data_IF_286507818512
#
_entry.id   IF_286507818512
#
_cell.length_a   1.000
_cell.length_b   1.000
_cell.length_c   1.000
_cell.angle_alpha   90.00
_cell.angle_beta   90.00
_cell.angle_gamma   90.00
#
_symmetry.space_group_name_H-M   'P 1'
#
loop_
_entity.id
_entity.type
_entity.pdbx_description
1 polymer ?
#
# COMPACT_ATOMS: atom_id res chain seq x y z
N UNK A 1 -18.73 3.52 -9.80
CA UNK A 1 -17.54 4.39 -10.25
C UNK A 1 -16.59 4.58 -9.53
N UNK A 2 -15.87 5.12 -8.65
CA UNK A 2 -15.16 6.14 -7.72
C UNK A 2 -14.11 5.45 -7.10
N UNK A 3 -12.76 4.65 -7.63
CA UNK A 3 -11.59 3.78 -7.12
C UNK A 3 -10.56 5.28 -6.68
N UNK A 4 -11.43 6.44 -6.42
CA UNK A 4 -10.54 7.89 -6.35
C UNK A 4 -9.75 8.09 -4.97
N UNK A 5 -10.77 7.39 -3.76
CA UNK A 5 -9.79 7.00 -2.48
C UNK A 5 -8.68 6.48 -2.41
N UNK A 6 -7.86 5.59 -2.96
CA UNK A 6 -6.82 5.20 -3.51
C UNK A 6 -5.85 6.14 -3.59
N UNK A 7 -6.39 6.62 -5.11
CA UNK A 7 -5.02 7.65 -5.95
C UNK A 7 -4.99 8.64 -4.77
N UNK A 8 -6.05 8.96 -4.32
CA UNK A 8 -5.45 10.90 -3.82
C UNK A 8 -4.68 10.31 -2.52
N UNK A 9 -4.73 9.31 -1.49
CA UNK A 9 -4.20 9.07 -0.84
C UNK A 9 -2.75 8.69 -0.68
N UNK A 10 -2.58 7.69 -1.84
CA UNK A 10 -1.45 6.76 -2.15
C UNK A 10 -0.32 8.17 -2.88
N UNK A 11 -0.64 9.09 -3.88
CA UNK A 11 -0.17 10.13 -3.86
C UNK A 11 0.40 10.57 -2.88
N UNK A 12 -0.13 11.75 -2.07
CA UNK A 12 -0.24 11.97 -1.11
C UNK A 12 1.05 11.32 0.15
N UNK A 13 0.94 10.16 -0.19
CA UNK A 13 2.12 9.74 0.78
C UNK A 13 3.28 9.23 -0.27
N UNK A 14 3.47 9.94 -1.58
CA UNK A 14 4.83 9.79 -2.19
C UNK A 14 4.36 8.57 -2.84
N UNK A 15 3.31 7.90 -2.78
CA UNK A 15 3.39 6.43 -4.14
C UNK A 15 3.13 6.79 -5.10
N UNK A 16 3.77 6.29 -6.29
CA UNK A 16 3.76 6.44 -7.67
C UNK A 16 2.46 5.75 -7.96
N UNK A 17 2.14 6.16 -9.11
CA UNK A 17 0.99 5.60 -9.78
C UNK A 17 1.18 4.05 -10.30
N UNK A 18 2.31 3.64 -10.72
CA UNK A 18 3.01 2.20 -11.16
C UNK A 18 2.68 1.27 -10.01
N UNK A 19 3.42 1.96 -8.89
CA UNK A 19 2.81 1.28 -7.33
C UNK A 19 1.36 0.80 -6.73
N UNK A 20 0.79 1.88 -6.88
CA UNK A 20 -0.67 1.42 -7.34
C UNK A 20 -1.40 0.72 -8.01
N UNK A 21 -1.04 0.69 -9.34
CA UNK A 21 -1.77 -0.76 -9.95
C UNK A 21 -1.19 -1.57 -9.76
N UNK A 22 0.05 -1.96 -9.10
CA UNK A 22 0.91 -2.94 -8.25
C UNK A 22 -0.43 -3.29 -7.40
N UNK A 23 -0.55 -2.42 -6.80
CA UNK A 23 -0.92 -3.13 -5.18
C UNK A 23 -2.86 -3.17 -5.69
N UNK A 24 -3.51 -2.66 -6.46
CA UNK A 24 -4.71 -2.73 -6.70
C UNK A 24 -5.29 -4.23 -7.18
N UNK A 25 -3.95 -4.28 -8.26
CA UNK A 25 -3.96 -5.75 -8.43
C UNK A 25 -3.49 -7.19 -7.80
N UNK A 26 -3.15 -7.00 -6.75
CA UNK A 26 -2.86 -7.18 -5.66
C UNK A 26 -3.82 -7.76 -4.66
N UNK A 27 -4.11 -6.60 -4.47
CA UNK A 27 -5.74 -6.56 -3.64
C UNK A 27 -6.64 -6.82 -4.17
N UNK A 28 -6.85 -7.14 -5.64
CA UNK A 28 -7.67 -7.82 -6.31
C UNK A 28 -8.02 -9.10 -6.27
N UNK A 29 -6.73 -10.01 -6.76
CA UNK A 29 -5.85 -11.03 -6.55
C UNK A 29 -5.78 -11.74 -5.77
N UNK A 30 -6.17 -11.22 -4.21
CA UNK A 30 -5.87 -11.91 -3.14
C UNK A 30 -7.13 -11.44 -2.11
N UNK A 31 -8.41 -10.81 -2.77
CA UNK A 31 -9.59 -10.35 -2.08
C UNK A 31 -9.32 -9.72 -0.70
N UNK A 32 -8.03 -8.86 -1.12
CA UNK A 32 -7.74 -7.98 0.45
C UNK A 32 -8.53 -6.89 0.53
N UNK A 33 -9.00 -6.82 1.27
CA UNK A 33 -10.20 -5.33 2.11
C UNK A 33 -9.27 -4.22 1.86
N UNK A 34 -9.65 -3.31 0.69
CA UNK A 34 -8.93 -2.11 0.40
C UNK A 34 -8.97 -1.59 1.92
N UNK A 35 -9.76 -0.92 2.30
CA UNK A 35 -9.68 -0.11 3.58
C UNK A 35 -8.89 -0.78 4.60
N UNK A 36 -8.97 -2.17 5.18
CA UNK A 36 -7.84 -2.51 5.90
C UNK A 36 -6.21 -1.94 5.26
N UNK A 37 -6.19 -2.38 4.13
CA UNK A 37 -5.06 -2.36 3.48
C UNK A 37 -4.40 -1.23 3.30
N UNK A 38 -5.58 0.00 2.89
CA UNK A 38 -4.88 1.11 2.88
C UNK A 38 -4.40 1.59 5.20
N UNK A 39 -5.25 0.67 5.62
CA UNK A 39 -4.64 1.26 7.51
C UNK A 39 -3.36 0.32 7.64
N UNK A 40 -2.96 -0.28 7.03
CA UNK A 40 -1.96 -1.08 7.12
C UNK A 40 -0.28 -0.34 6.62
N UNK A 41 -0.81 -0.09 5.24
CA UNK A 41 -0.05 0.96 4.43
C UNK A 41 0.08 1.89 5.00
N UNK A 42 -0.67 2.60 5.61
CA UNK A 42 -0.82 4.34 6.33
C UNK A 42 0.39 4.45 7.51
N UNK A 43 0.11 3.20 7.71
CA UNK A 43 0.56 2.68 9.42
C UNK A 43 1.91 2.46 9.19
N UNK A 44 2.22 1.43 8.13
CA UNK A 44 3.86 1.39 7.43
C UNK A 44 4.53 2.54 6.85
N UNK A 45 4.28 3.31 5.97
CA UNK A 45 4.29 4.31 5.77
C UNK A 45 4.99 5.45 6.56
N UNK A 46 3.96 5.33 8.09
CA UNK A 46 4.39 6.51 9.12
C UNK A 46 5.86 5.87 9.81
N UNK A 47 5.69 4.39 9.77
CA UNK A 47 6.94 4.14 10.67
C UNK A 47 8.05 4.20 9.75
N UNK A 48 8.27 3.88 8.21
CA UNK A 48 9.06 4.39 7.65
C UNK A 48 9.77 5.84 7.17
N UNK A 49 8.97 6.37 7.16
CA UNK A 49 8.80 8.12 7.30
C UNK A 49 9.61 8.77 8.69
N UNK A 50 8.97 8.07 9.57
CA UNK A 50 9.82 8.13 11.49
C UNK A 50 11.29 7.73 10.85
N UNK A 51 11.44 6.90 10.83
CA UNK A 51 12.82 5.67 10.58
C UNK A 51 13.85 6.42 9.10
N UNK A 52 13.26 7.94 8.28
CA UNK A 52 14.22 7.90 7.45
C UNK A 52 14.44 6.93 6.25
N UNK A 53 13.52 5.83 6.14
CA UNK A 53 13.92 4.49 5.48
C UNK A 53 13.03 4.83 4.19
N UNK A 54 13.50 5.18 2.41
CA UNK A 54 12.87 5.25 1.19
C UNK A 54 12.11 4.25 0.96
N UNK A 55 11.43 4.35 0.76
CA UNK A 55 9.52 4.04 0.19
C UNK A 55 9.86 3.74 -1.22
N UNK A 56 10.42 2.97 -1.42
CA UNK A 56 10.51 2.57 -2.97
C UNK A 56 9.89 1.44 -3.26
N UNK A 57 9.52 0.95 -5.02
CA UNK A 57 8.74 -0.11 -5.01
C UNK A 57 9.28 -1.36 -3.88
N UNK A 58 10.25 -1.61 -4.18
CA UNK A 58 10.90 -2.86 -2.77
C UNK A 58 10.49 -2.93 -1.63
N UNK A 59 10.27 -1.77 -1.11
CA UNK A 59 9.54 -1.49 0.45
C UNK A 59 7.97 -1.83 0.79
N UNK A 60 7.45 -1.01 -0.89
CA UNK A 60 5.93 -1.34 -1.17
C UNK A 60 5.52 -2.95 -0.98
N UNK A 61 6.19 -3.67 -2.12
CA UNK A 61 6.17 -5.34 -2.06
C UNK A 61 6.59 -6.10 -0.66
N UNK A 62 7.37 -5.52 -0.04
CA UNK A 62 8.03 -6.19 1.22
C UNK A 62 6.61 -5.83 2.11
N UNK A 63 6.53 -4.62 1.89
CA UNK A 63 5.14 -4.39 2.94
C UNK A 63 3.50 -4.95 2.47
N UNK A 64 3.39 -5.10 1.18
CA UNK A 64 2.48 -6.27 0.51
C UNK A 64 2.18 -7.64 1.27
N UNK A 65 3.68 -7.85 0.96
CA UNK A 65 3.94 -9.62 1.28
C UNK A 65 3.82 -9.73 2.98
N UNK A 66 3.90 -8.96 3.96
CA UNK A 66 3.75 -8.74 5.10
C UNK A 66 2.33 -8.34 5.22
N UNK A 67 1.69 -7.34 4.57
CA UNK A 67 0.20 -7.63 5.08
C UNK A 67 -0.45 -8.93 4.55
N UNK A 68 -0.47 -9.94 3.31
CA UNK A 68 -0.66 -11.29 3.18
C UNK A 68 -0.47 -12.23 3.46
N UNK A 69 0.68 -12.36 4.63
CA UNK A 69 1.47 -13.24 5.33
C UNK A 69 0.21 -12.78 6.86
N UNK A 70 -0.37 -11.65 6.99
CA UNK A 70 -0.83 -11.13 8.41
C UNK A 70 -2.70 -11.86 8.07
N UNK A 71 -3.33 -11.81 7.20
CA UNK A 71 -4.67 -12.35 6.47
C UNK A 71 -4.33 -13.79 6.30
N UNK A 72 -3.77 -14.53 5.85
CA UNK A 72 -3.31 -16.38 5.71
C UNK A 72 -3.27 -16.82 7.45
#
# INVERSE_FOLDING_TARGET
MSNKGLDSLFIHYGIRKDDMATIEQICEKHEIDPDWLKEYLLKSYHEKKIKNEDLDEKALKKMMEKALQKIK
#
